data_IF_129052927858
#
_entry.id   IF_129052927858
#
_cell.length_a   1.000
_cell.length_b   1.000
_cell.length_c   1.000
_cell.angle_alpha   90.00
_cell.angle_beta   90.00
_cell.angle_gamma   90.00
#
_symmetry.space_group_name_H-M   'P 1'
#
loop_
_entity.id
_entity.type
_entity.pdbx_description
1 polymer ?
#
# COMPACT_ATOMS: atom_id res chain seq x y z
N UNK A 1 26.19 -27.59 12.73
CA UNK A 1 27.05 -26.59 12.66
C UNK A 1 28.10 -26.63 12.36
N UNK A 2 28.54 -26.35 10.78
CA UNK A 2 29.93 -26.28 10.57
C UNK A 2 30.51 -24.92 10.77
N UNK A 3 31.36 -25.33 11.57
CA UNK A 3 32.63 -24.02 11.72
C UNK A 3 33.24 -23.76 10.71
N UNK A 4 33.53 -22.69 9.92
CA UNK A 4 34.89 -22.57 9.05
C UNK A 4 35.72 -21.39 9.85
N UNK A 5 37.35 -21.67 10.19
CA UNK A 5 38.42 -21.14 10.79
C UNK A 5 38.63 -19.72 10.05
N UNK A 6 38.84 -18.40 10.80
CA UNK A 6 39.40 -17.66 9.90
C UNK A 6 39.88 -16.60 10.59
N UNK A 7 41.40 -15.62 9.74
CA UNK A 7 41.62 -15.00 10.94
C UNK A 7 41.56 -13.12 10.62
N UNK A 8 41.92 -12.81 11.42
CA UNK A 8 41.85 -11.37 10.99
C UNK A 8 43.01 -10.24 10.95
N UNK A 9 43.69 -10.62 10.32
CA UNK A 9 45.24 -10.29 10.10
C UNK A 9 46.48 -11.15 9.52
N UNK A 10 47.10 -11.06 9.14
CA UNK A 10 48.66 -11.61 8.74
C UNK A 10 49.07 -12.37 10.27
N UNK A 11 49.38 -13.98 9.16
CA UNK A 11 49.68 -15.06 10.04
C UNK A 11 50.86 -14.61 10.64
N UNK A 12 51.65 -15.23 11.97
CA UNK A 12 52.90 -14.99 12.33
C UNK A 12 53.64 -16.09 11.58
N UNK A 13 55.07 -16.04 11.68
CA UNK A 13 56.08 -16.56 11.07
C UNK A 13 55.97 -18.37 11.73
N UNK A 14 55.79 -17.81 13.69
CA UNK A 14 55.76 -19.44 14.12
C UNK A 14 53.69 -20.25 13.47
N UNK A 15 53.21 -19.62 13.14
CA UNK A 15 51.26 -20.01 12.54
C UNK A 15 51.98 -20.68 11.49
N UNK A 16 52.30 -20.02 10.75
CA UNK A 16 52.65 -20.79 9.20
C UNK A 16 53.96 -21.40 9.41
N UNK A 17 54.46 -21.47 9.72
CA UNK A 17 55.35 -22.95 10.17
C UNK A 17 54.24 -24.29 10.78
N UNK A 18 53.77 -23.98 11.95
CA UNK A 18 52.88 -25.19 12.54
C UNK A 18 51.75 -25.31 12.01
N UNK A 19 50.69 -24.33 10.85
CA UNK A 19 50.61 -25.05 9.67
C UNK A 19 50.93 -25.69 9.00
N UNK A 20 51.91 -25.68 8.07
CA UNK A 20 53.14 -26.44 7.29
C UNK A 20 53.23 -27.56 7.81
N UNK A 21 53.93 -27.48 8.96
CA UNK A 21 54.10 -28.72 9.73
C UNK A 21 53.42 -30.38 9.87
N UNK A 22 51.68 -29.34 10.29
CA UNK A 22 50.83 -29.96 9.83
C UNK A 22 50.09 -30.27 9.03
N UNK A 23 50.33 -29.73 8.08
CA UNK A 23 49.81 -29.80 6.71
C UNK A 23 47.97 -29.63 6.77
N UNK A 24 47.91 -28.25 7.62
CA UNK A 24 46.66 -27.64 8.00
C UNK A 24 46.77 -26.70 6.88
N UNK A 25 44.97 -26.46 6.34
CA UNK A 25 45.10 -25.20 5.34
C UNK A 25 45.29 -23.45 5.97
N UNK A 26 45.89 -22.76 5.36
CA UNK A 26 45.67 -21.36 6.30
C UNK A 26 44.33 -20.74 6.04
N UNK A 27 43.85 -20.36 7.45
CA UNK A 27 42.40 -19.69 7.55
C UNK A 27 42.38 -18.58 6.74
N UNK A 28 41.06 -18.37 6.32
CA UNK A 28 40.54 -17.48 5.39
C UNK A 28 40.41 -15.98 6.06
N UNK A 29 41.57 -14.63 5.11
CA UNK A 29 41.26 -13.37 6.06
C UNK A 29 39.73 -13.15 5.62
N UNK A 30 39.24 -12.55 6.98
CA UNK A 30 38.32 -12.00 7.20
C UNK A 30 38.43 -10.56 7.20
N UNK A 31 37.69 -10.03 6.47
CA UNK A 31 37.69 -8.57 5.42
C UNK A 31 36.90 -7.51 6.18
N UNK A 32 35.72 -8.42 6.89
CA UNK A 32 34.72 -7.77 7.36
C UNK A 32 33.71 -8.32 8.29
N UNK A 33 33.64 -7.99 9.11
CA UNK A 33 32.76 -8.74 10.21
C UNK A 33 31.27 -7.74 10.30
N UNK A 34 30.99 -6.52 9.67
CA UNK A 34 29.66 -6.06 9.37
C UNK A 34 28.56 -6.84 9.27
N UNK A 35 27.48 -6.54 9.94
CA UNK A 35 26.15 -7.26 9.47
C UNK A 35 26.01 -7.28 7.74
N UNK A 36 25.69 -8.40 7.53
CA UNK A 36 25.56 -8.73 5.72
C UNK A 36 24.08 -9.00 5.74
N UNK A 37 24.03 -8.55 4.39
CA UNK A 37 22.05 -8.28 4.02
C UNK A 37 22.03 -9.98 3.92
N UNK A 38 22.56 -10.98 3.94
CA UNK A 38 22.14 -12.48 4.16
C UNK A 38 21.53 -13.05 5.64
N UNK A 39 22.73 -11.98 6.74
CA UNK A 39 22.48 -12.52 8.62
C UNK A 39 21.00 -11.28 8.84
N UNK A 40 20.26 -10.45 7.95
CA UNK A 40 19.29 -10.26 8.44
C UNK A 40 18.23 -10.93 7.86
N UNK A 41 17.02 -10.82 8.94
CA UNK A 41 15.62 -11.65 8.56
C UNK A 41 14.55 -10.87 8.01
N UNK A 42 15.13 -11.29 6.36
CA UNK A 42 13.80 -10.36 5.89
C UNK A 42 12.54 -10.85 5.87
N UNK A 43 11.63 -9.95 6.07
CA UNK A 43 10.31 -10.61 6.11
C UNK A 43 9.69 -10.46 4.89
N UNK A 44 8.91 -10.89 4.08
CA UNK A 44 8.27 -11.41 2.46
C UNK A 44 6.83 -10.63 3.21
N UNK A 45 6.86 -9.86 2.13
CA UNK A 45 5.41 -9.19 2.50
C UNK A 45 5.06 -9.43 0.86
N UNK A 46 3.36 -10.13 0.75
CA UNK A 46 3.11 -10.13 -0.39
C UNK A 46 2.19 -8.56 -0.70
N UNK A 47 2.93 -8.48 -1.95
CA UNK A 47 2.46 -6.81 -3.22
C UNK A 47 0.63 -7.18 -3.11
N UNK A 48 0.40 -5.78 -3.36
CA UNK A 48 -0.78 -5.56 -3.61
C UNK A 48 -1.16 -4.88 -4.66
N UNK A 49 -2.47 -5.11 -5.54
CA UNK A 49 -2.09 -4.01 -6.30
C UNK A 49 -2.84 -2.88 -6.27
N UNK A 50 -2.07 -1.95 -6.89
CA UNK A 50 -2.67 -0.55 -7.22
C UNK A 50 -3.86 0.05 -7.28
N UNK A 51 -4.71 -0.93 -7.84
CA UNK A 51 -6.77 -1.15 -7.59
C UNK A 51 -7.13 -1.16 -6.25
N UNK A 52 -6.25 -1.42 -5.29
CA UNK A 52 -6.97 -1.73 -3.77
C UNK A 52 -7.41 -0.47 -3.32
N UNK A 53 -8.59 -0.47 -2.83
CA UNK A 53 -9.04 0.94 -1.99
C UNK A 53 -8.02 0.79 -0.93
N UNK A 54 -7.73 2.16 0.12
CA UNK A 54 -7.18 2.74 0.99
C UNK A 54 -7.82 1.85 2.20
N UNK A 55 -8.86 1.34 2.65
CA UNK A 55 -9.70 0.98 3.32
C UNK A 55 -9.09 -0.56 3.32
N UNK A 56 -9.03 -1.63 2.32
CA UNK A 56 -8.57 -2.48 2.40
C UNK A 56 -7.05 -2.55 2.21
N UNK A 57 -6.50 -1.83 2.27
CA UNK A 57 -4.88 -1.57 2.08
C UNK A 57 -4.74 -1.47 3.72
N UNK A 58 -5.50 -0.33 4.39
CA UNK A 58 -5.39 -0.19 6.17
C UNK A 58 -5.64 -1.95 6.92
N UNK A 59 -6.84 -1.91 6.17
CA UNK A 59 -7.50 -3.69 6.75
C UNK A 59 -5.99 -4.71 6.62
N UNK A 60 -5.33 -4.71 5.52
CA UNK A 60 -4.51 -5.58 5.22
C UNK A 60 -3.03 -5.82 6.01
N UNK A 61 -2.65 -3.62 6.51
CA UNK A 61 -1.86 -3.24 7.18
C UNK A 61 -1.70 -4.03 8.61
N UNK A 62 -2.73 -3.83 8.97
CA UNK A 62 -3.28 -4.31 10.67
C UNK A 62 -3.18 -5.91 10.65
N UNK A 63 -3.59 -6.82 9.66
CA UNK A 63 -3.88 -8.42 9.47
C UNK A 63 -2.23 -8.62 9.67
N UNK A 64 -1.68 -7.87 8.64
CA UNK A 64 -0.48 -8.24 8.26
C UNK A 64 1.00 -7.80 9.84
N UNK A 65 0.36 -7.14 10.55
CA UNK A 65 1.01 -6.12 11.21
C UNK A 65 2.18 -5.49 10.48
N UNK A 66 2.20 -4.95 9.35
CA UNK A 66 3.15 -3.97 9.02
C UNK A 66 2.42 -2.49 8.92
N UNK A 67 3.45 -1.55 8.71
CA UNK A 67 3.37 -0.55 8.53
C UNK A 67 3.58 0.29 6.95
N UNK A 68 3.91 -1.04 5.82
CA UNK A 68 3.87 -0.40 4.63
C UNK A 68 4.26 -1.89 3.66
N UNK A 69 3.42 -1.57 2.40
CA UNK A 69 2.68 -2.75 1.72
C UNK A 69 3.45 -2.15 0.63
N UNK A 70 3.51 -3.34 -0.25
CA UNK A 70 4.53 -2.85 -1.62
C UNK A 70 3.14 -3.10 -2.37
N UNK A 71 3.12 -1.99 -3.64
CA UNK A 71 2.16 -2.23 -4.61
C UNK A 71 3.30 -2.92 -5.90
N UNK A 72 2.36 -3.82 -6.72
CA UNK A 72 2.32 -4.70 -7.45
C UNK A 72 1.95 -4.34 -8.66
N UNK A 73 2.40 -4.91 -10.02
CA UNK A 73 1.83 -4.80 -11.20
C UNK A 73 1.38 -6.14 -11.38
N UNK A 74 0.25 -6.63 -12.18
CA UNK A 74 -0.08 -7.76 -12.63
C UNK A 74 1.07 -9.10 -13.33
N UNK A 75 2.45 -8.58 -13.53
CA UNK A 75 3.41 -9.25 -13.14
C UNK A 75 4.09 -9.20 -11.94
N UNK A 76 3.76 -9.09 -11.40
CA UNK A 76 4.67 -9.12 -9.80
C UNK A 76 5.88 -8.24 -9.63
N UNK A 77 5.73 -6.89 -10.75
CA UNK A 77 7.11 -5.84 -10.71
C UNK A 77 6.31 -4.84 -9.22
N UNK A 78 7.32 -4.50 -8.70
CA UNK A 78 7.44 -3.40 -7.75
C UNK A 78 6.76 -1.35 -8.69
N UNK A 79 5.40 -0.93 -7.95
CA UNK A 79 5.41 -0.02 -8.59
C UNK A 79 4.99 1.13 -7.77
N UNK A 80 5.02 0.93 -6.59
CA UNK A 80 4.88 1.99 -5.43
C UNK A 80 5.07 1.13 -3.97
N UNK A 81 5.02 1.84 -2.91
CA UNK A 81 4.87 1.38 -2.05
C UNK A 81 3.59 2.49 -0.98
N UNK A 82 2.75 1.82 -0.43
CA UNK A 82 2.30 2.42 0.40
C UNK A 82 2.40 2.51 2.32
N UNK A 83 2.46 3.54 2.53
CA UNK A 83 2.45 3.60 3.60
C UNK A 83 1.12 4.05 5.09
N UNK A 84 1.81 3.97 6.15
CA UNK A 84 0.59 4.67 6.97
C UNK A 84 0.78 5.70 7.05
N UNK A 85 1.83 6.86 7.00
CA UNK A 85 1.43 8.47 6.33
C UNK A 85 0.81 8.64 5.07
N UNK A 86 0.26 7.54 4.75
CA UNK A 86 -0.41 8.04 2.78
C UNK A 86 -1.66 8.15 2.94
N UNK A 87 -2.42 6.96 4.26
CA UNK A 87 -3.45 6.67 4.99
C UNK A 87 -3.84 7.98 5.19
N UNK A 88 -3.23 8.11 6.74
CA UNK A 88 -3.23 9.97 8.05
C UNK A 88 -3.40 11.01 6.64
N UNK A 89 -2.60 10.82 6.05
CA UNK A 89 -2.85 12.64 4.89
C UNK A 89 -3.41 11.62 3.89
N UNK A 90 -4.44 11.23 3.43
CA UNK A 90 -5.60 11.14 2.75
C UNK A 90 -7.11 11.06 4.05
N UNK A 91 -6.98 11.10 5.28
CA UNK A 91 -7.72 11.50 6.59
C UNK A 91 -7.72 13.19 6.82
N UNK A 92 -6.65 13.84 6.78
CA UNK A 92 -6.57 15.39 6.84
C UNK A 92 -6.76 15.68 5.23
N UNK A 93 -6.56 15.75 4.68
CA UNK A 93 -6.97 16.48 3.34
C UNK A 93 -8.65 16.25 2.78
N UNK A 94 -9.01 15.58 3.93
CA UNK A 94 -10.79 15.39 3.69
C UNK A 94 -11.87 16.82 3.18
N UNK A 95 -10.70 18.06 3.05
CA UNK A 95 -11.91 19.13 2.68
C UNK A 95 -11.66 19.27 1.33
N UNK A 96 -10.67 18.71 0.31
CA UNK A 96 -10.63 18.87 -1.07
C UNK A 96 -12.00 18.18 -1.46
N UNK A 97 -12.91 18.12 -2.02
CA UNK A 97 -14.49 17.07 -2.33
C UNK A 97 -14.15 16.57 -3.88
N UNK A 98 -12.42 17.41 -4.51
CA UNK A 98 -12.45 17.10 -5.90
C UNK A 98 -11.07 15.81 -5.94
N UNK A 99 -10.88 15.39 -4.44
CA UNK A 99 -9.46 14.05 -4.67
C UNK A 99 -9.98 12.91 -5.26
N UNK A 100 -11.03 12.76 -4.80
CA UNK A 100 -11.93 11.34 -5.75
C UNK A 100 -11.82 11.13 -7.18
N UNK A 101 -11.85 12.57 -7.96
CA UNK A 101 -11.79 12.52 -8.85
C UNK A 101 -10.29 13.14 -9.77
N UNK A 102 -9.60 13.35 -8.91
CA UNK A 102 -7.79 14.12 -9.18
C UNK A 102 -7.74 12.78 -9.29
N UNK A 103 -7.59 11.61 -8.40
CA UNK A 103 -7.22 10.55 -8.40
C UNK A 103 -8.04 9.41 -9.29
N UNK A 104 -8.71 9.84 -10.39
CA UNK A 104 -9.29 8.90 -10.77
C UNK A 104 -10.31 7.31 -9.80
N UNK A 105 -10.70 7.66 -8.97
CA UNK A 105 -11.38 6.97 -8.06
C UNK A 105 -12.48 5.85 -9.13
N UNK A 106 -11.82 4.37 -8.54
CA UNK A 106 -13.03 3.48 -9.53
C UNK A 106 -14.34 3.37 -8.23
N UNK A 107 -15.44 3.42 -9.21
CA UNK A 107 -16.63 3.28 -8.28
C UNK A 107 -16.83 2.45 -7.59
N UNK A 108 -16.06 0.85 -7.96
CA UNK A 108 -16.18 -0.23 -7.08
C UNK A 108 -15.56 0.61 -5.62
N UNK A 109 -14.47 0.60 -5.83
CA UNK A 109 -13.68 1.41 -4.62
C UNK A 109 -14.38 2.40 -4.07
N UNK A 110 -15.29 2.89 -4.29
CA UNK A 110 -16.42 3.85 -3.21
C UNK A 110 -17.45 3.03 -2.69
N UNK A 111 -17.75 2.63 -3.57
CA UNK A 111 -18.94 1.36 -3.08
C UNK A 111 -18.71 0.72 -1.60
N UNK A 112 -17.26 -0.11 -2.34
CA UNK A 112 -16.88 -1.19 -0.53
C UNK A 112 -15.81 -0.24 0.19
N UNK A 113 -16.10 0.91 0.16
CA UNK A 113 -15.03 1.41 0.79
C UNK A 113 -16.66 1.81 2.29
N UNK A 114 -17.90 2.23 1.23
CA UNK A 114 -19.18 2.93 1.90
C UNK A 114 -19.97 1.90 2.53
N UNK A 115 -19.91 0.53 1.95
CA UNK A 115 -20.60 -0.36 2.49
C UNK A 115 -22.04 -0.49 1.81
N UNK A 116 -21.79 0.38 0.47
CA UNK A 116 -22.99 1.29 -0.57
C UNK A 116 -23.47 -0.21 -1.59
N UNK A 117 -24.46 0.52 -2.38
CA UNK A 117 -24.73 0.07 -3.58
C UNK A 117 -25.03 1.39 -4.60
N UNK A 118 -24.66 1.11 -5.76
CA UNK A 118 -25.01 1.72 -6.63
C UNK A 118 -25.93 1.87 -7.10
N UNK A 119 -26.98 3.32 -7.20
CA UNK A 119 -28.39 3.14 -7.48
C UNK A 119 -28.45 3.52 -9.45
N UNK A 120 -27.59 4.71 -9.79
CA UNK A 120 -27.43 5.14 -11.04
C UNK A 120 -26.23 5.03 -11.35
N UNK A 121 -25.48 4.72 -12.45
CA UNK A 121 -24.27 5.15 -12.87
C UNK A 121 -23.70 3.96 -13.26
N UNK A 122 -22.46 3.77 -13.95
CA UNK A 122 -21.31 2.49 -13.98
C UNK A 122 -20.71 2.45 -13.30
N UNK A 123 -21.08 1.29 -12.42
CA UNK A 123 -19.74 0.52 -11.15
C UNK A 123 -18.87 0.21 -11.47
N UNK A 124 -18.54 0.04 -12.49
CA UNK A 124 -17.27 -0.08 -13.71
C UNK A 124 -16.07 0.61 -13.96
N UNK A 125 -16.68 2.11 -14.21
CA UNK A 125 -16.23 3.35 -14.13
C UNK A 125 -15.43 3.90 -13.49
N UNK A 126 -14.43 4.99 -13.44
CA UNK A 126 -14.19 5.86 -13.05
C UNK A 126 -14.67 6.99 -12.66
N UNK A 127 -14.63 7.73 -11.19
CA UNK A 127 -14.75 8.86 -11.34
C UNK A 127 -13.93 10.05 -11.35
N UNK A 128 -14.41 10.81 -12.49
CA UNK A 128 -12.77 11.38 -13.20
C UNK A 128 -13.22 13.34 -13.10
N UNK A 129 -14.60 13.19 -12.72
CA UNK A 129 -15.00 14.85 -12.65
C UNK A 129 -15.98 15.14 -12.15
N UNK A 130 -16.44 16.28 -11.60
CA UNK A 130 -17.38 16.66 -10.54
C UNK A 130 -16.81 16.34 -9.46
N UNK A 131 -17.69 16.66 -8.15
CA UNK A 131 -17.40 16.69 -6.97
C UNK A 131 -18.43 15.75 -5.95
N UNK A 132 -17.78 15.02 -4.55
CA UNK A 132 -18.89 14.40 -3.95
C UNK A 132 -20.09 15.41 -2.78
N UNK A 133 -21.33 15.03 -3.22
CA UNK A 133 -22.21 15.39 -2.37
C UNK A 133 -22.48 13.86 -1.76
N UNK A 134 -22.97 14.55 -0.57
CA UNK A 134 -23.55 13.83 0.37
C UNK A 134 -25.00 14.49 0.67
N UNK A 135 -26.08 13.33 -0.23
CA UNK A 135 -27.26 14.05 -0.34
C UNK A 135 -28.29 13.88 1.14
N UNK A 136 -28.24 14.27 2.29
CA UNK A 136 -28.64 14.49 3.81
C UNK A 136 -29.71 15.62 3.80
N UNK A 137 -30.03 16.29 2.55
CA UNK A 137 -31.03 17.69 2.71
C UNK A 137 -32.88 17.41 1.93
N UNK A 138 -32.95 18.37 2.35
CA UNK A 138 -34.47 17.88 1.40
C UNK A 138 -34.57 17.76 -0.23
N UNK A 139 -35.40 16.71 -0.76
CA UNK A 139 -35.30 16.90 -2.31
C UNK A 139 -35.46 18.35 -2.96
N UNK A 140 -35.77 19.23 -2.72
CA UNK A 140 -35.14 20.64 -3.18
C UNK A 140 -33.97 20.82 -2.54
N UNK A 141 -33.08 21.06 -1.38
CA UNK A 141 -32.28 21.54 -1.45
C UNK A 141 -31.04 20.33 -2.16
N UNK A 142 -31.71 19.17 -2.26
CA UNK A 142 -30.33 18.27 -3.22
C UNK A 142 -30.50 18.84 -4.64
N UNK A 143 -31.71 19.03 -5.65
CA UNK A 143 -31.60 19.92 -6.65
C UNK A 143 -31.08 20.96 -6.88
N UNK A 144 -30.94 22.03 -5.82
CA UNK A 144 -30.34 22.87 -6.13
C UNK A 144 -28.99 22.83 -5.69
N UNK A 145 -28.11 21.51 -5.61
CA UNK A 145 -26.49 21.15 -5.16
C UNK A 145 -26.17 20.38 -6.11
N UNK A 146 -26.96 19.58 -6.63
CA UNK A 146 -26.50 18.41 -7.83
C UNK A 146 -26.42 19.05 -9.15
N UNK A 147 -25.25 18.88 -9.49
CA UNK A 147 -24.89 19.38 -10.95
C UNK A 147 -24.16 17.68 -11.86
N UNK A 148 -24.44 18.05 -13.07
CA UNK A 148 -23.81 16.91 -14.17
C UNK A 148 -22.34 16.36 -13.62
N UNK A 149 -22.46 15.12 -13.40
CA UNK A 149 -20.98 14.47 -13.73
C UNK A 149 -20.75 14.80 -11.66
N UNK A 150 -21.36 15.00 -11.01
CA UNK A 150 -21.64 14.80 -9.35
C UNK A 150 -21.50 13.66 -8.98
N UNK A 151 -20.58 12.62 -7.77
CA UNK A 151 -21.15 11.44 -7.33
C UNK A 151 -21.62 12.08 -6.44
N UNK A 152 -23.16 11.42 -5.83
CA UNK A 152 -24.32 11.84 -4.83
C UNK A 152 -23.71 10.64 -3.83
N UNK A 153 -23.70 10.55 -2.68
CA UNK A 153 -23.74 9.53 -1.46
C UNK A 153 -25.26 10.33 -1.03
N UNK A 154 -26.24 9.09 -1.22
CA UNK A 154 -27.55 9.06 -1.19
C UNK A 154 -28.00 7.81 -0.27
N UNK A 155 -29.40 8.32 1.37
CA UNK A 155 -29.70 7.57 1.80
C UNK A 155 -30.89 6.71 0.77
N UNK A 156 -31.54 5.95 1.44
CA UNK A 156 -32.66 4.49 0.89
C UNK A 156 -34.17 5.85 0.34
N UNK A 157 -34.26 6.84 0.75
CA UNK A 157 -35.11 8.15 0.35
C UNK A 157 -35.22 7.80 -1.05
N UNK A 158 -36.73 7.36 -1.50
CA UNK A 158 -37.05 7.28 -3.23
C UNK A 158 -36.99 8.66 -3.78
N UNK A 159 -37.86 9.61 -2.99
CA UNK A 159 -37.98 10.84 -3.54
C UNK A 159 -36.45 11.51 -3.92
N UNK A 160 -35.38 11.25 -2.60
CA UNK A 160 -34.28 11.82 -3.59
C UNK A 160 -33.54 11.44 -4.17
N UNK A 161 -33.65 9.50 -4.46
CA UNK A 161 -32.81 9.31 -5.39
C UNK A 161 -33.48 9.53 -6.78
N UNK A 162 -34.76 9.76 -6.89
CA UNK A 162 -35.39 10.12 -8.42
C UNK A 162 -34.89 11.47 -8.60
N UNK A 163 -34.77 12.77 -7.60
CA UNK A 163 -34.20 13.75 -8.26
C UNK A 163 -32.92 13.94 -8.52
N UNK A 164 -31.96 13.03 -8.22
CA UNK A 164 -30.55 12.61 -8.47
C UNK A 164 -30.57 11.64 -9.71
N UNK A 165 -31.24 11.47 -10.69
CA UNK A 165 -31.31 10.51 -11.80
C UNK A 165 -32.26 11.11 -13.03
N UNK A 166 -33.06 12.41 -12.52
CA UNK A 166 -33.31 13.16 -14.03
C UNK A 166 -32.01 14.05 -14.28
#
# INVERSE_FOLDING_TARGET
MEYIPMRAGSISAETAFVLDYFKADTPALLKDVGTQIKDIHIRRTEGVSSNLSMKKAWEMMKILNVVTLPVVNKKDKLEGLIVTGDIAKSYMDVYDNSILAKARTQYRNIIETLDGKIVAGNEHGYFVKGKVIVGAGTPDTIKGNVAEDDLVIISDREESQLICIE
#
